data_IF_770555536708
#
_entry.id   IF_770555536708
#
_cell.length_a   1.000
_cell.length_b   1.000
_cell.length_c   1.000
_cell.angle_alpha   90.00
_cell.angle_beta   90.00
_cell.angle_gamma   90.00
#
_symmetry.space_group_name_H-M   'P 1'
#
loop_
_entity.id
_entity.type
_entity.pdbx_description
1 polymer ?
#
# COMPACT_ATOMS: atom_id res chain seq x y z
N UNK A 1 32.51 -51.97 -8.78
CA UNK A 1 31.21 -51.17 -9.24
C UNK A 1 31.28 -49.99 -8.83
N UNK A 2 31.48 -48.86 -9.37
CA UNK A 2 31.14 -46.79 -9.19
C UNK A 2 31.33 -46.83 -10.50
N UNK A 3 30.30 -47.23 -11.14
CA UNK A 3 30.17 -46.04 -13.14
C UNK A 3 30.08 -45.01 -12.38
N UNK A 4 31.45 -44.40 -12.15
CA UNK A 4 31.58 -42.39 -12.59
C UNK A 4 30.43 -42.60 -13.87
N UNK A 5 29.56 -41.71 -14.12
CA UNK A 5 28.16 -41.47 -15.00
C UNK A 5 28.97 -40.45 -15.54
N UNK A 6 29.08 -40.74 -16.92
CA UNK A 6 29.79 -39.81 -17.95
C UNK A 6 28.26 -38.83 -18.14
N UNK A 7 28.78 -37.20 -17.43
CA UNK A 7 28.14 -36.39 -17.65
C UNK A 7 28.17 -36.05 -19.18
N UNK A 8 27.71 -36.40 -20.08
CA UNK A 8 27.60 -35.73 -21.38
C UNK A 8 27.39 -34.18 -21.34
N UNK A 9 28.59 -33.17 -21.67
CA UNK A 9 28.88 -32.05 -21.46
C UNK A 9 27.52 -31.02 -22.46
N UNK A 10 26.66 -31.57 -23.14
CA UNK A 10 25.94 -30.52 -24.24
C UNK A 10 24.51 -31.19 -24.45
N UNK A 11 24.17 -31.76 -22.92
CA UNK A 11 22.56 -32.15 -22.64
C UNK A 11 22.42 -31.10 -21.43
N UNK A 12 21.92 -30.10 -21.51
CA UNK A 12 20.59 -29.47 -20.27
C UNK A 12 19.72 -29.69 -20.03
N UNK A 13 19.13 -30.45 -19.17
CA UNK A 13 17.77 -30.74 -18.86
C UNK A 13 16.82 -28.88 -19.08
N UNK A 14 15.97 -28.89 -19.44
CA UNK A 14 14.98 -28.35 -19.42
C UNK A 14 14.50 -27.46 -18.29
N UNK A 15 14.81 -26.38 -17.76
CA UNK A 15 14.55 -25.27 -16.40
C UNK A 15 12.99 -25.23 -16.98
N UNK A 16 12.05 -25.92 -16.03
CA UNK A 16 10.54 -25.51 -16.31
C UNK A 16 10.27 -24.17 -15.63
N UNK A 17 10.01 -23.28 -16.12
CA UNK A 17 9.41 -22.01 -15.76
C UNK A 17 8.07 -21.67 -15.23
N UNK A 18 7.28 -21.63 -14.29
CA UNK A 18 6.44 -21.14 -14.13
C UNK A 18 5.81 -20.12 -14.55
N UNK A 19 5.07 -19.30 -15.55
CA UNK A 19 4.56 -18.06 -16.33
C UNK A 19 3.40 -17.53 -15.71
N UNK A 20 2.80 -18.47 -14.38
CA UNK A 20 1.28 -17.88 -14.40
C UNK A 20 1.37 -17.05 -13.21
N UNK A 21 0.65 -15.89 -13.19
CA UNK A 21 0.07 -15.06 -11.97
C UNK A 21 -0.24 -15.91 -10.41
N UNK A 22 1.30 -15.66 -9.56
CA UNK A 22 1.00 -15.52 -8.47
C UNK A 22 0.47 -14.82 -7.30
N UNK A 23 -0.30 -14.93 -6.61
CA UNK A 23 -0.45 -13.79 -5.39
C UNK A 23 0.55 -13.92 -4.30
N UNK A 24 0.76 -12.82 -3.93
CA UNK A 24 2.02 -12.30 -2.91
C UNK A 24 1.07 -11.26 -2.10
N UNK A 25 1.19 -11.48 -0.85
CA UNK A 25 1.13 -10.53 0.08
C UNK A 25 2.46 -10.35 1.07
N UNK A 26 2.74 -8.99 0.99
CA UNK A 26 3.73 -7.95 1.48
C UNK A 26 3.26 -7.20 2.02
N UNK A 27 3.43 -6.79 3.64
CA UNK A 27 3.39 -6.01 4.49
C UNK A 27 4.65 -5.16 4.55
N UNK A 28 4.27 -3.62 4.79
CA UNK A 28 5.69 -2.73 4.95
C UNK A 28 5.48 -1.74 6.02
N UNK A 29 6.13 -1.46 7.09
CA UNK A 29 5.94 -0.56 7.97
C UNK A 29 6.54 0.69 7.63
N UNK A 30 5.59 1.64 6.89
CA UNK A 30 5.71 3.23 6.52
C UNK A 30 5.76 4.71 6.98
N UNK A 31 6.49 5.42 6.81
CA UNK A 31 6.17 6.67 7.86
C UNK A 31 5.47 7.37 6.81
N UNK A 32 4.50 8.32 7.47
CA UNK A 32 3.56 9.40 6.45
C UNK A 32 4.03 10.59 6.74
N UNK A 33 3.71 11.78 5.85
CA UNK A 33 4.54 13.04 5.77
C UNK A 33 4.34 13.99 7.18
N UNK A 34 3.14 13.28 7.98
CA UNK A 34 3.39 13.86 9.24
C UNK A 34 4.06 13.16 10.75
N UNK A 35 4.99 11.97 9.69
CA UNK A 35 6.03 10.93 10.86
C UNK A 35 5.14 10.06 11.75
N UNK A 36 3.92 9.36 11.24
CA UNK A 36 3.33 8.51 11.64
C UNK A 36 3.85 7.06 11.34
N UNK A 37 3.92 6.25 11.76
CA UNK A 37 4.04 5.12 11.66
C UNK A 37 3.19 3.79 11.39
N UNK A 38 2.58 3.73 9.68
CA UNK A 38 1.78 3.22 9.03
C UNK A 38 2.23 1.81 8.92
N UNK A 39 1.22 0.94 9.26
CA UNK A 39 1.59 -0.64 8.57
C UNK A 39 0.89 -0.60 7.27
N UNK A 40 1.53 -1.44 6.26
CA UNK A 40 0.48 -1.30 5.01
C UNK A 40 0.75 -2.53 4.36
N UNK A 41 -0.28 -3.56 4.34
CA UNK A 41 -0.47 -4.72 3.55
C UNK A 41 -0.63 -4.29 2.12
N UNK A 42 0.11 -4.89 1.29
CA UNK A 42 -0.04 -5.00 -0.17
C UNK A 42 -0.49 -6.96 -0.82
N UNK A 43 -1.47 -6.52 -1.36
CA UNK A 43 -1.67 -7.82 -2.27
C UNK A 43 -1.19 -7.55 -3.47
N UNK A 44 -0.25 -8.56 -4.47
CA UNK A 44 0.36 -8.34 -5.55
C UNK A 44 0.32 -9.43 -6.48
N UNK A 45 -0.60 -9.58 -7.66
CA UNK A 45 -0.07 -10.79 -8.51
C UNK A 45 0.40 -10.17 -9.43
N UNK A 46 1.91 -11.02 -9.58
CA UNK A 46 2.43 -10.96 -10.46
C UNK A 46 2.87 -12.13 -11.72
N UNK A 47 3.62 -12.04 -12.53
CA UNK A 47 3.96 -12.93 -13.49
C UNK A 47 5.67 -12.50 -14.01
N UNK A 48 6.41 -13.43 -14.55
CA UNK A 48 7.76 -13.18 -15.63
C UNK A 48 6.57 -12.79 -16.88
N UNK A 49 7.47 -11.84 -17.44
CA UNK A 49 7.30 -11.66 -18.90
C UNK A 49 7.77 -12.86 -19.38
N UNK A 50 7.07 -13.76 -20.28
CA UNK A 50 7.49 -15.28 -21.18
C UNK A 50 8.56 -14.55 -22.37
N UNK A 51 8.48 -13.71 -22.79
CA UNK A 51 9.17 -12.80 -23.56
C UNK A 51 11.17 -12.69 -23.13
N UNK A 52 11.10 -12.37 -21.64
CA UNK A 52 12.56 -11.96 -21.20
C UNK A 52 12.62 -13.09 -20.12
N UNK A 53 11.94 -14.16 -20.32
CA UNK A 53 12.44 -15.10 -18.89
C UNK A 53 14.10 -15.96 -19.29
N UNK A 54 14.87 -15.93 -20.42
CA UNK A 54 16.15 -16.14 -19.89
C UNK A 54 17.03 -14.95 -19.41
N UNK A 55 16.53 -13.73 -19.60
CA UNK A 55 17.24 -12.87 -19.24
C UNK A 55 17.16 -12.71 -17.51
N UNK A 56 15.89 -12.76 -17.21
CA UNK A 56 15.12 -13.16 -15.69
C UNK A 56 15.65 -14.04 -14.58
N UNK A 57 15.92 -15.21 -16.00
CA UNK A 57 16.55 -16.92 -15.01
C UNK A 57 18.10 -16.65 -14.92
N UNK A 58 18.61 -15.77 -15.72
CA UNK A 58 20.20 -15.10 -15.47
C UNK A 58 20.11 -14.28 -14.91
N UNK A 59 19.57 -13.68 -14.39
CA UNK A 59 19.88 -11.95 -13.55
C UNK A 59 19.03 -12.23 -11.95
N UNK A 60 17.99 -12.83 -12.21
CA UNK A 60 17.09 -12.48 -10.60
C UNK A 60 16.94 -14.43 -10.29
N UNK A 61 16.89 -15.14 -11.32
CA UNK A 61 16.91 -16.75 -10.76
C UNK A 61 15.70 -16.84 -10.74
N UNK A 62 15.20 -18.10 -10.27
CA UNK A 62 13.76 -18.67 -10.52
C UNK A 62 13.12 -18.49 -9.50
N UNK A 63 13.33 -17.55 -8.13
CA UNK A 63 13.10 -16.99 -7.07
C UNK A 63 12.94 -15.11 -7.10
N UNK A 64 12.87 -14.90 -8.96
CA UNK A 64 13.01 -13.39 -8.87
C UNK A 64 11.78 -12.86 -8.68
N UNK A 65 10.14 -13.17 -8.39
CA UNK A 65 9.38 -12.57 -7.14
C UNK A 65 9.71 -12.23 -6.21
N UNK A 66 10.19 -13.51 -5.10
CA UNK A 66 10.49 -13.08 -3.70
C UNK A 66 11.87 -12.43 -3.21
N UNK A 67 12.73 -11.77 -4.75
CA UNK A 67 13.98 -10.65 -4.54
C UNK A 67 13.32 -9.55 -4.50
N UNK A 68 12.96 -9.13 -5.93
CA UNK A 68 12.22 -7.96 -6.64
C UNK A 68 11.80 -7.45 -5.57
N UNK A 69 10.50 -8.38 -5.83
CA UNK A 69 9.11 -7.34 -5.17
C UNK A 69 8.75 -7.09 -3.77
N UNK A 70 9.32 -7.59 -3.04
CA UNK A 70 9.71 -6.99 -1.78
C UNK A 70 10.20 -5.58 -1.39
N UNK A 71 11.40 -5.17 -2.47
CA UNK A 71 12.37 -4.57 -2.36
C UNK A 71 11.32 -3.35 -3.13
N UNK A 72 10.92 -3.57 -4.49
CA UNK A 72 10.37 -2.27 -4.91
C UNK A 72 8.70 -1.99 -4.86
N UNK A 73 8.40 -3.33 -3.82
CA UNK A 73 6.80 -2.81 -3.12
C UNK A 73 7.30 -1.83 -1.69
N UNK A 74 8.47 -1.90 -0.88
CA UNK A 74 9.00 -1.39 0.15
C UNK A 74 9.27 0.04 -0.20
N UNK A 75 10.45 0.34 -1.55
CA UNK A 75 10.62 1.81 -2.40
C UNK A 75 9.46 2.24 -2.87
N UNK A 76 8.53 1.63 -3.01
CA UNK A 76 7.29 2.85 -3.99
C UNK A 76 6.53 3.08 -2.41
N UNK A 77 6.10 1.99 -1.77
CA UNK A 77 4.99 2.45 -0.74
C UNK A 77 5.83 3.51 0.41
N UNK A 78 6.79 3.78 0.56
CA UNK A 78 7.64 4.60 0.97
C UNK A 78 7.73 5.86 0.76
N UNK A 79 7.81 5.85 -0.92
CA UNK A 79 7.92 7.38 -2.01
C UNK A 79 6.25 7.50 -1.43
N UNK A 80 5.39 7.20 -1.80
CA UNK A 80 3.85 7.35 -1.83
C UNK A 80 3.37 7.77 -0.97
N UNK A 81 3.61 6.87 0.29
CA UNK A 81 3.26 7.19 1.54
C UNK A 81 3.73 8.42 2.25
N UNK A 82 4.97 8.56 2.44
CA UNK A 82 5.83 10.31 2.34
C UNK A 82 5.22 11.21 1.91
N UNK A 83 4.23 11.17 0.77
CA UNK A 83 3.30 12.24 0.28
C UNK A 83 2.03 12.81 1.02
N UNK A 84 1.72 12.17 1.78
CA UNK A 84 0.10 12.49 2.56
C UNK A 84 0.42 12.28 3.57
N UNK A 85 -0.24 12.58 4.37
CA UNK A 85 -0.74 12.44 5.69
C UNK A 85 -1.76 11.38 5.96
N UNK A 86 -1.13 11.36 7.83
CA UNK A 86 -1.59 9.61 8.07
C UNK A 86 -3.24 9.98 7.93
N UNK A 87 -3.90 10.70 7.99
CA UNK A 87 -5.63 10.83 8.09
C UNK A 87 -6.02 10.66 6.62
N UNK A 88 -4.96 11.69 5.28
CA UNK A 88 -5.36 11.13 4.08
C UNK A 88 -5.19 9.51 3.30
N UNK A 89 -4.19 8.81 4.21
CA UNK A 89 -4.00 7.82 3.53
C UNK A 89 -5.72 6.87 4.25
N UNK A 90 -6.44 7.47 5.31
CA UNK A 90 -7.53 7.08 5.59
C UNK A 90 -8.55 7.23 4.37
N UNK A 91 -9.18 8.63 4.07
CA UNK A 91 -10.20 9.49 3.73
C UNK A 91 -9.60 9.19 2.05
N UNK A 92 -8.25 9.08 1.44
CA UNK A 92 -8.33 9.25 0.11
C UNK A 92 -7.27 7.83 0.18
N UNK A 93 -7.77 7.01 0.42
CA UNK A 93 -7.59 5.24 0.11
C UNK A 93 -7.26 4.90 -1.45
N UNK A 94 -8.48 5.45 -1.83
CA UNK A 94 -8.51 4.98 -3.39
C UNK A 94 -7.54 5.83 -4.61
N UNK A 95 -7.32 7.07 -3.86
CA UNK A 95 -5.93 7.79 -5.02
C UNK A 95 -4.63 7.18 -4.54
N UNK A 96 -4.51 7.01 -3.15
CA UNK A 96 -3.43 6.39 -2.63
C UNK A 96 -3.16 4.81 -3.54
N UNK A 97 -4.19 4.19 -3.51
CA UNK A 97 -4.01 2.68 -4.13
C UNK A 97 -3.77 2.64 -5.96
N UNK A 98 -4.18 4.08 -6.49
CA UNK A 98 -3.93 4.01 -7.69
C UNK A 98 -2.54 4.89 -7.96
N UNK A 99 -2.05 5.73 -7.20
CA UNK A 99 -0.92 6.04 -7.48
C UNK A 99 0.23 4.58 -7.23
N UNK A 100 0.05 4.20 -6.03
CA UNK A 100 1.09 2.81 -5.36
C UNK A 100 1.04 1.81 -7.15
N UNK A 101 -0.45 1.87 -7.21
CA UNK A 101 -0.36 0.75 -8.26
C UNK A 101 0.51 1.28 -9.58
N UNK A 102 0.24 2.68 -10.38
CA UNK A 102 0.75 3.41 -11.19
C UNK A 102 2.70 3.12 -10.83
N UNK A 103 3.27 3.39 -9.67
CA UNK A 103 4.54 3.47 -9.69
C UNK A 103 4.98 2.41 -9.26
N UNK A 104 4.29 0.95 -8.60
CA UNK A 104 4.84 -0.31 -8.85
C UNK A 104 4.97 -0.65 -10.16
N UNK A 105 3.70 -0.61 -11.22
CA UNK A 105 3.81 -1.42 -12.51
C UNK A 105 5.19 -0.48 -12.99
N UNK A 106 5.45 0.76 -13.18
CA UNK A 106 6.49 1.43 -13.74
C UNK A 106 7.76 0.49 -13.50
N UNK A 107 7.74 0.52 -12.22
CA UNK A 107 8.92 -0.15 -10.98
C UNK A 107 9.29 -1.94 -11.86
N UNK A 108 8.35 -2.33 -11.72
CA UNK A 108 8.18 -4.00 -11.97
C UNK A 108 8.78 -4.04 -13.51
N UNK A 109 8.37 -3.34 -14.25
CA UNK A 109 8.99 -3.48 -15.92
C UNK A 109 10.50 -3.14 -16.26
N UNK A 110 11.26 -2.46 -15.39
CA UNK A 110 12.76 -2.42 -15.32
C UNK A 110 13.37 -4.31 -15.00
N UNK A 111 12.57 -5.02 -14.07
CA UNK A 111 12.78 -6.11 -13.85
C UNK A 111 11.91 -7.63 -14.85
N UNK A 112 11.43 -6.82 -15.91
CA UNK A 112 10.61 -7.78 -16.81
C UNK A 112 9.83 -8.44 -15.81
N UNK A 113 9.16 -8.31 -14.81
CA UNK A 113 8.09 -8.53 -14.14
C UNK A 113 6.33 -8.01 -14.46
N UNK A 114 5.96 -8.55 -14.79
CA UNK A 114 4.31 -8.10 -14.99
C UNK A 114 3.45 -8.28 -13.72
N UNK A 115 2.75 -7.03 -13.70
CA UNK A 115 1.40 -6.86 -12.78
C UNK A 115 0.37 -7.37 -13.33
N UNK A 116 -0.21 -8.10 -13.17
CA UNK A 116 -1.88 -8.22 -13.69
C UNK A 116 -2.87 -7.56 -12.35
N UNK A 117 -2.15 -7.52 -11.59
CA UNK A 117 -2.69 -6.69 -9.83
C UNK A 117 -2.48 -6.13 -8.79
N UNK A 118 -2.55 -4.97 -8.35
CA UNK A 118 -1.78 -4.70 -7.57
C UNK A 118 -2.98 -3.86 -6.34
N UNK A 119 -3.19 -4.64 -5.24
CA UNK A 119 -4.79 -4.04 -4.21
C UNK A 119 -3.77 -3.92 -2.43
N UNK A 120 -4.31 -2.93 -2.20
CA UNK A 120 -4.19 -2.21 -1.04
C UNK A 120 -4.76 -2.95 -0.11
N UNK A 121 -4.58 -4.10 0.58
CA UNK A 121 -5.38 -5.21 1.32
C UNK A 121 -5.65 -4.32 2.84
N UNK A 122 -4.79 -3.84 3.45
CA UNK A 122 -4.92 -3.77 5.13
C UNK A 122 -4.21 -2.36 5.19
N UNK A 123 -4.62 -1.60 6.13
CA UNK A 123 -3.52 0.04 6.38
C UNK A 123 -4.17 -0.08 7.87
N UNK A 124 -3.24 0.11 8.85
CA UNK A 124 -3.19 -0.03 10.48
C UNK A 124 -2.27 1.16 10.90
N UNK A 125 -2.66 2.20 11.96
CA UNK A 125 -1.84 2.85 12.67
C UNK A 125 -1.93 2.11 13.70
N UNK A 126 -0.78 3.13 14.74
CA UNK A 126 -0.88 2.35 16.21
C UNK A 126 -1.71 2.96 16.69
N UNK A 127 -1.75 1.88 17.91
CA UNK A 127 -2.86 2.14 19.12
C UNK A 127 -3.00 3.63 19.54
N UNK A 128 -1.97 4.27 19.88
CA UNK A 128 -1.90 5.54 20.05
C UNK A 128 -2.36 6.92 19.42
N UNK A 129 -1.94 6.45 17.70
CA UNK A 129 -2.74 7.34 16.52
C UNK A 129 -4.00 7.53 16.91
N UNK A 130 -4.93 6.25 16.65
CA UNK A 130 -6.21 5.54 16.25
C UNK A 130 -6.98 5.95 17.49
N UNK A 131 -6.66 6.37 19.06
CA UNK A 131 -6.78 6.99 19.62
C UNK A 131 -7.39 8.39 20.35
N UNK A 132 -5.59 8.79 19.40
CA UNK A 132 -5.90 10.08 19.96
C UNK A 132 -6.80 11.08 18.35
N UNK A 133 -7.05 10.20 17.40
CA UNK A 133 -8.14 10.92 16.35
C UNK A 133 -9.12 10.49 16.89
N UNK A 134 -9.88 9.53 16.84
CA UNK A 134 -10.75 9.34 17.69
C UNK A 134 -11.00 10.62 18.88
N UNK A 135 -10.26 10.71 20.13
CA UNK A 135 -10.53 11.64 20.96
C UNK A 135 -10.52 13.01 20.34
N UNK A 136 -10.08 13.42 19.08
CA UNK A 136 -10.21 14.81 18.55
C UNK A 136 -11.16 14.81 17.90
N UNK A 137 -11.80 13.72 17.27
CA UNK A 137 -13.27 13.69 16.53
C UNK A 137 -14.30 14.39 17.62
N UNK A 138 -14.32 13.38 18.99
CA UNK A 138 -15.15 13.92 20.07
C UNK A 138 -15.20 15.02 20.54
N UNK A 139 -14.06 15.74 20.96
CA UNK A 139 -13.83 17.20 21.19
C UNK A 139 -14.01 17.81 20.38
N UNK A 140 -14.02 17.70 18.65
CA UNK A 140 -14.58 18.44 17.66
C UNK A 140 -16.11 18.07 17.83
N UNK A 141 -16.49 17.33 18.25
CA UNK A 141 -18.22 17.57 17.55
C UNK A 141 -18.83 17.77 18.90
N UNK A 142 -18.07 17.78 20.15
CA UNK A 142 -18.41 18.48 21.59
C UNK A 142 -18.85 20.21 21.38
N UNK A 143 -17.40 20.43 20.81
CA UNK A 143 -17.32 22.08 20.23
C UNK A 143 -18.30 22.57 19.79
N UNK A 144 -18.60 21.70 18.06
CA UNK A 144 -19.45 22.24 17.70
C UNK A 144 -20.94 22.30 18.10
N UNK A 145 -21.14 21.00 19.00
CA UNK A 145 -22.47 21.42 19.75
C UNK A 145 -22.44 22.27 20.69
N UNK A 146 -21.70 22.48 21.62
CA UNK A 146 -21.61 23.29 22.07
C UNK A 146 -21.99 25.12 21.73
N UNK A 147 -21.01 25.69 20.16
CA UNK A 147 -21.45 26.49 19.60
C UNK A 147 -22.86 26.42 18.83
N UNK A 148 -23.69 25.57 18.85
CA UNK A 148 -24.84 25.25 18.05
C UNK A 148 -25.55 25.19 19.46
N UNK A 149 -25.59 25.03 20.83
CA UNK A 149 -26.63 25.40 21.38
C UNK A 149 -25.99 27.05 22.06
N UNK A 150 -24.76 27.73 21.80
CA UNK A 150 -24.38 28.75 22.20
C UNK A 150 -25.42 29.85 20.98
N UNK A 151 -25.61 29.47 20.01
CA UNK A 151 -26.08 30.19 18.66
C UNK A 151 -27.86 30.16 18.94
N UNK A 152 -28.68 28.91 19.21
CA UNK A 152 -29.70 28.95 19.18
C UNK A 152 -29.92 29.64 20.36
N UNK A 153 -29.49 29.91 21.68
CA UNK A 153 -29.55 30.43 22.97
C UNK A 153 -29.54 32.01 22.51
N UNK A 154 -28.52 32.72 21.34
CA UNK A 154 -28.53 34.15 21.08
C UNK A 154 -30.11 34.29 20.47
N UNK A 155 -30.46 33.40 19.25
CA UNK A 155 -31.36 33.32 18.21
C UNK A 155 -32.35 33.57 19.34
N UNK A 156 -32.62 32.87 20.35
CA UNK A 156 -34.37 32.99 21.02
C UNK A 156 -34.04 34.16 22.18
N UNK A 157 -33.09 34.87 22.44
CA UNK A 157 -32.86 36.21 22.95
C UNK A 157 -33.65 36.83 21.90
N UNK A 158 -32.99 36.97 20.82
CA UNK A 158 -33.07 38.56 19.58
C UNK A 158 -34.79 38.07 19.39
N UNK A 159 -35.02 37.00 19.30
CA UNK A 159 -36.50 36.93 18.97
C UNK A 159 -37.59 37.52 20.12
N UNK A 160 -37.29 37.03 21.35
CA UNK A 160 -38.02 37.49 22.35
C UNK A 160 -37.74 39.40 22.83
N UNK A 161 -37.01 39.88 21.80
CA UNK A 161 -37.09 41.35 22.24
C UNK A 161 -38.00 41.43 21.01
N UNK A 162 -37.31 41.16 19.85
CA UNK A 162 -38.81 41.46 18.53
C UNK A 162 -40.29 41.56 18.66
N UNK A 163 -40.62 40.31 19.76
CA UNK A 163 -42.12 40.32 20.21
C UNK A 163 -42.49 41.13 21.43
N UNK A 164 -41.90 41.71 22.01
CA UNK A 164 -41.93 42.84 23.08
C UNK A 164 -42.27 44.15 22.78
N UNK A 165 -41.50 44.13 21.28
CA UNK A 165 -41.85 45.44 20.31
C UNK A 165 -43.19 45.68 19.59
#
# INVERSE_FOLDING_TARGET
MSSAGDSIPWFQWPIIYDIRSRPRKISSPTGSKDLQMVNITLRVLARPDASQLPHIYRVLGLDYDERVLPSICNEVLKSVVAKFNASQLITQRQQVSLLVRKELIDRAQDFHIILDDVSLTELSFSKEYAAAVESKQVAQQEAQRAAFTVEQAKQERQQKIVQAE
#
